data_IF_614769681632
#
_entry.id   IF_614769681632
#
_cell.length_a   1.000
_cell.length_b   1.000
_cell.length_c   1.000
_cell.angle_alpha   90.00
_cell.angle_beta   90.00
_cell.angle_gamma   90.00
#
_symmetry.space_group_name_H-M   'P 1'
#
loop_
_entity.id
_entity.type
_entity.pdbx_description
1 polymer ?
#
# COMPACT_ATOMS: atom_id res chain seq x y z
N UNK A 1 -38.47 -6.07 -7.70
CA UNK A 1 -38.66 -6.29 -9.04
C UNK A 1 -37.66 -4.26 -9.40
N UNK A 2 -36.69 -4.44 -9.97
CA UNK A 2 -36.13 -3.03 -10.46
C UNK A 2 -34.43 -2.83 -9.99
N UNK A 3 -34.23 -4.01 -9.16
CA UNK A 3 -32.30 -3.97 -8.82
C UNK A 3 -31.69 -3.90 -9.72
N UNK A 4 -31.54 -2.59 -10.41
CA UNK A 4 -30.09 -2.53 -11.82
C UNK A 4 -29.18 -3.19 -10.96
N UNK A 5 -28.39 -3.55 -11.64
CA UNK A 5 -26.95 -4.13 -10.59
C UNK A 5 -25.86 -3.60 -11.82
N UNK A 6 -25.81 -2.17 -11.02
CA UNK A 6 -24.91 -1.30 -12.13
C UNK A 6 -23.14 -1.95 -11.55
N UNK A 7 -22.33 -2.23 -12.38
CA UNK A 7 -20.64 -2.74 -12.01
C UNK A 7 -19.76 -1.73 -13.14
N UNK A 8 -18.81 -0.88 -12.30
CA UNK A 8 -17.98 -0.69 -12.88
C UNK A 8 -16.45 -1.12 -12.36
N UNK A 9 -16.43 -1.29 -13.73
CA UNK A 9 -14.84 -1.58 -13.99
C UNK A 9 -13.32 -1.33 -13.38
N UNK A 10 -13.00 -1.23 -12.61
CA UNK A 10 -11.34 -0.60 -12.57
C UNK A 10 -10.73 -0.68 -14.17
N UNK A 11 -9.92 -0.06 -14.13
CA UNK A 11 -8.99 -0.27 -15.69
C UNK A 11 -7.73 -0.87 -15.59
N UNK A 12 -7.62 -2.19 -16.31
CA UNK A 12 -6.80 -3.44 -15.54
C UNK A 12 -5.39 -3.38 -16.57
N UNK A 13 -5.45 -1.76 -17.37
CA UNK A 13 -3.92 -1.76 -18.11
C UNK A 13 -2.84 -2.14 -17.28
N UNK A 14 -1.64 -2.10 -17.66
CA UNK A 14 -0.54 -2.13 -16.74
C UNK A 14 0.24 -0.79 -16.13
N UNK A 15 0.01 -0.03 -16.91
CA UNK A 15 0.37 1.36 -17.15
C UNK A 15 -0.83 2.58 -16.11
N UNK A 16 -1.94 1.57 -15.55
CA UNK A 16 -2.84 2.37 -14.61
C UNK A 16 -3.28 1.77 -13.31
N UNK A 17 -2.22 1.15 -12.47
CA UNK A 17 -2.70 0.02 -11.19
C UNK A 17 -1.14 -0.12 -11.01
N UNK A 18 -1.00 0.30 -9.71
CA UNK A 18 0.76 -0.12 -9.24
C UNK A 18 0.90 -0.18 -7.58
N UNK A 19 2.13 1.00 -7.13
CA UNK A 19 2.06 1.30 -6.00
C UNK A 19 1.94 2.80 -6.03
N UNK A 20 1.44 4.00 -5.54
CA UNK A 20 1.74 5.39 -5.30
C UNK A 20 2.94 5.68 -4.32
N UNK A 21 4.16 6.40 -4.72
CA UNK A 21 5.00 6.14 -3.61
C UNK A 21 5.17 7.51 -3.84
N UNK A 22 5.44 8.39 -2.83
CA UNK A 22 6.52 9.43 -2.47
C UNK A 22 7.51 9.15 -1.56
N UNK A 23 8.82 9.74 -2.66
CA UNK A 23 10.66 9.23 -2.02
C UNK A 23 11.02 10.77 -0.87
N UNK A 24 11.20 10.46 -0.04
CA UNK A 24 11.82 11.69 1.24
C UNK A 24 13.06 12.23 0.52
N UNK A 25 13.59 13.23 1.31
CA UNK A 25 15.38 13.66 0.79
C UNK A 25 15.81 12.53 0.85
N UNK A 26 16.91 12.02 -0.22
CA UNK A 26 17.89 11.60 0.06
C UNK A 26 18.79 11.78 1.26
N UNK A 27 19.43 10.55 1.60
CA UNK A 27 20.01 10.21 2.44
C UNK A 27 21.53 11.60 2.01
N UNK A 28 21.78 12.24 3.45
CA UNK A 28 22.90 12.57 3.27
C UNK A 28 23.98 12.93 4.51
N UNK A 29 24.93 12.90 4.10
CA UNK A 29 25.52 13.24 5.50
C UNK A 29 25.95 15.00 5.64
N UNK A 30 25.67 15.50 6.64
CA UNK A 30 25.99 17.13 7.70
C UNK A 30 26.80 16.71 8.82
N UNK A 31 27.01 17.85 9.18
CA UNK A 31 28.00 18.14 10.32
C UNK A 31 26.89 18.86 11.60
N UNK A 32 25.78 18.80 11.05
CA UNK A 32 24.90 19.06 11.85
C UNK A 32 23.45 18.03 12.17
N UNK A 33 22.19 17.70 12.58
CA UNK A 33 21.33 17.08 12.37
C UNK A 33 20.65 17.89 11.13
N UNK A 34 19.79 16.88 10.38
CA UNK A 34 19.43 17.63 9.02
C UNK A 34 18.07 17.62 9.70
N UNK A 35 17.61 17.30 10.46
CA UNK A 35 16.40 17.34 11.36
C UNK A 35 16.07 18.09 12.79
N UNK A 36 15.68 19.51 12.40
CA UNK A 36 15.57 20.36 13.09
C UNK A 36 14.35 20.33 13.78
N UNK A 37 13.43 19.03 13.58
CA UNK A 37 11.93 19.57 14.28
C UNK A 37 11.06 19.57 13.26
N UNK A 38 9.87 19.36 13.11
CA UNK A 38 9.11 19.57 11.90
C UNK A 38 7.70 18.38 12.22
N UNK A 39 6.61 19.05 11.73
CA UNK A 39 5.69 18.69 11.40
C UNK A 39 5.24 17.84 10.13
N UNK A 40 4.82 16.51 10.33
CA UNK A 40 4.94 16.07 8.96
C UNK A 40 3.25 15.30 8.97
N UNK A 41 2.43 15.88 8.01
CA UNK A 41 1.35 15.84 7.48
C UNK A 41 1.43 14.87 6.47
N UNK A 42 1.11 13.33 6.88
CA UNK A 42 0.34 12.00 5.62
C UNK A 42 -1.17 12.18 5.71
N UNK A 43 -1.20 12.58 4.26
CA UNK A 43 -3.06 12.92 4.11
C UNK A 43 -3.08 11.64 2.81
N UNK A 44 -3.86 10.17 3.24
CA UNK A 44 -4.19 9.52 2.43
C UNK A 44 -5.34 8.94 2.06
N UNK A 45 -6.12 7.97 1.34
CA UNK A 45 -7.47 7.57 1.22
C UNK A 45 -7.97 7.54 2.55
N UNK A 46 -8.07 7.53 3.81
CA UNK A 46 -8.54 7.07 4.71
C UNK A 46 -8.65 8.26 5.71
N UNK A 47 -8.12 9.15 5.47
CA UNK A 47 -7.88 10.34 6.52
C UNK A 47 -6.64 11.30 6.43
N UNK A 48 -6.01 12.28 7.20
CA UNK A 48 -4.82 13.00 7.52
C UNK A 48 -4.42 12.73 8.76
N UNK A 49 -3.19 12.54 9.26
CA UNK A 49 -2.52 12.62 10.19
C UNK A 49 -1.56 13.73 10.23
N UNK A 50 -0.98 14.27 11.39
CA UNK A 50 0.39 15.21 11.58
C UNK A 50 1.31 14.20 12.96
N UNK A 51 1.86 14.11 12.39
CA UNK A 51 3.31 13.59 13.55
C UNK A 51 4.24 14.64 13.96
N UNK A 52 4.49 14.75 14.98
CA UNK A 52 5.40 15.77 15.42
C UNK A 52 6.92 15.13 15.21
N UNK A 53 7.34 15.68 14.38
CA UNK A 53 8.92 15.11 14.57
C UNK A 53 9.71 15.85 15.42
N UNK A 54 9.95 15.35 16.45
CA UNK A 54 11.66 16.08 17.22
C UNK A 54 12.83 16.40 16.35
N UNK A 55 13.84 17.17 17.19
CA UNK A 55 15.04 16.94 16.24
C UNK A 55 16.01 16.15 16.51
N UNK A 56 16.32 15.41 15.05
CA UNK A 56 17.46 14.39 15.65
C UNK A 56 16.59 12.88 15.51
N UNK A 57 15.27 12.94 14.88
CA UNK A 57 14.80 11.37 15.02
C UNK A 57 15.13 11.05 13.43
N UNK A 58 15.85 9.67 13.53
CA UNK A 58 15.94 8.75 12.98
C UNK A 58 14.89 8.52 11.60
N UNK A 59 15.08 8.11 10.31
CA UNK A 59 14.65 7.85 9.44
C UNK A 59 13.43 6.42 9.70
N UNK A 60 13.74 5.16 10.53
CA UNK A 60 13.17 4.51 11.43
C UNK A 60 12.15 4.81 12.15
N UNK A 61 12.14 5.30 13.20
CA UNK A 61 11.38 6.13 13.75
C UNK A 61 10.33 6.94 13.48
N UNK A 62 10.67 7.84 12.20
CA UNK A 62 9.78 8.57 11.42
C UNK A 62 8.77 7.22 10.77
N UNK A 63 9.14 6.34 10.33
CA UNK A 63 8.23 5.35 9.49
C UNK A 63 7.71 4.50 10.55
N UNK A 64 7.92 4.30 11.53
CA UNK A 64 7.46 3.35 12.86
C UNK A 64 6.33 4.42 13.38
N UNK A 65 6.47 5.83 13.31
CA UNK A 65 5.28 6.80 13.73
C UNK A 65 4.34 6.48 12.70
N UNK A 66 4.88 6.82 11.50
CA UNK A 66 3.45 6.60 10.03
C UNK A 66 2.87 5.53 10.36
N UNK A 67 3.51 4.15 10.13
CA UNK A 67 3.18 2.81 10.20
C UNK A 67 2.24 2.50 11.55
N UNK A 68 2.32 3.06 12.73
CA UNK A 68 1.60 3.12 13.91
C UNK A 68 0.06 3.39 13.88
N UNK A 69 0.39 4.54 12.38
CA UNK A 69 -1.38 5.21 12.34
C UNK A 69 -1.52 4.78 10.79
N UNK A 70 -1.20 3.58 9.93
CA UNK A 70 -1.45 3.08 8.79
C UNK A 70 -2.99 2.64 8.53
N UNK A 71 -3.82 2.42 9.50
CA UNK A 71 -5.27 2.33 9.66
C UNK A 71 -5.82 3.50 9.61
N UNK A 72 -5.21 4.25 10.17
CA UNK A 72 -6.42 5.91 9.81
C UNK A 72 -5.54 6.71 8.35
N UNK A 73 -4.51 6.43 8.01
CA UNK A 73 -4.07 7.04 6.66
C UNK A 73 -4.29 6.31 5.53
N UNK A 74 -4.16 4.97 5.42
CA UNK A 74 -3.53 4.16 4.59
C UNK A 74 -2.22 3.91 3.81
N UNK A 75 -1.59 4.83 4.56
CA UNK A 75 0.24 5.01 3.84
C UNK A 75 0.73 4.29 4.83
N UNK A 76 1.81 3.21 3.93
CA UNK A 76 2.75 2.38 4.89
C UNK A 76 4.31 3.36 4.59
N UNK A 77 5.00 3.10 5.50
CA UNK A 77 6.38 4.04 5.31
C UNK A 77 7.90 3.41 5.29
N UNK A 78 8.56 3.27 4.86
CA UNK A 78 9.72 2.20 5.02
C UNK A 78 11.07 3.05 5.33
N UNK A 79 11.89 3.02 5.72
CA UNK A 79 13.16 3.78 5.86
C UNK A 79 14.75 2.92 5.90
N UNK A 80 15.46 4.21 4.74
CA UNK A 80 16.46 3.62 4.70
C UNK A 80 17.54 4.59 4.66
N UNK A 81 18.85 3.88 5.16
CA UNK A 81 20.19 5.27 5.53
C UNK A 81 20.83 4.86 4.26
N UNK A 82 21.55 5.66 3.33
CA UNK A 82 22.72 4.64 2.41
C UNK A 82 23.25 6.21 2.10
N UNK A 83 24.86 6.21 2.49
CA UNK A 83 25.33 7.18 2.02
C UNK A 83 26.59 6.70 1.38
N UNK A 84 27.61 7.34 0.44
CA UNK A 84 28.71 7.64 0.29
C UNK A 84 29.45 7.94 1.02
N UNK A 85 30.54 7.58 1.54
CA UNK A 85 31.95 8.45 2.13
C UNK A 85 32.94 7.97 0.95
N UNK A 86 34.15 9.18 0.77
CA UNK A 86 34.95 9.14 0.03
C UNK A 86 36.16 9.48 0.94
N UNK A 87 37.22 8.56 0.32
CA UNK A 87 38.91 9.12 1.36
C UNK A 87 39.45 9.91 0.29
N UNK A 88 40.61 10.73 0.76
CA UNK A 88 41.14 12.06 -0.04
C UNK A 88 42.94 10.81 -0.13
N UNK A 89 42.89 10.27 0.77
CA UNK A 89 44.67 9.70 0.65
C UNK A 89 44.76 8.32 0.91
N UNK A 90 45.41 7.64 0.50
CA UNK A 90 45.48 5.56 0.83
C UNK A 90 46.20 6.16 2.70
N UNK A 91 45.86 4.97 3.35
CA UNK A 91 46.80 5.00 4.17
C UNK A 91 45.65 4.59 5.77
N UNK A 92 46.06 4.92 7.11
CA UNK A 92 45.56 4.61 7.96
C UNK A 92 44.42 5.39 8.63
N UNK A 93 43.08 4.80 9.09
CA UNK A 93 41.76 5.42 9.76
C UNK A 93 41.59 5.02 10.75
N UNK A 94 41.36 5.48 11.55
CA UNK A 94 40.43 5.29 12.89
C UNK A 94 39.51 6.32 13.01
N UNK A 95 37.77 5.58 12.87
CA UNK A 95 36.91 6.15 13.07
C UNK A 95 35.37 5.68 14.28
N UNK A 96 35.11 6.35 14.99
CA UNK A 96 33.91 5.84 15.85
C UNK A 96 32.61 5.63 14.55
N UNK A 97 32.16 4.69 15.04
CA UNK A 97 30.59 4.21 14.18
C UNK A 97 29.59 4.20 15.20
N UNK A 98 28.35 4.34 15.01
CA UNK A 98 27.30 4.39 15.47
C UNK A 98 25.74 4.46 14.60
N UNK A 99 25.05 3.24 14.97
CA UNK A 99 23.78 3.61 15.16
C UNK A 99 22.92 2.35 15.55
N UNK A 100 22.48 1.19 15.44
CA UNK A 100 21.63 0.59 15.89
C UNK A 100 22.30 0.35 17.25
N UNK A 101 23.34 0.93 17.64
CA UNK A 101 24.03 0.84 19.31
C UNK A 101 24.48 2.12 19.67
N UNK A 102 23.92 1.73 21.13
CA UNK A 102 23.96 3.29 21.95
C UNK A 102 25.26 3.44 22.21
N UNK A 103 26.14 3.08 22.17
CA UNK A 103 27.51 3.25 22.67
C UNK A 103 28.34 3.20 21.16
N UNK A 104 29.30 4.22 20.78
CA UNK A 104 30.44 4.43 18.85
C UNK A 104 30.94 2.59 19.54
N UNK A 105 30.88 2.70 18.66
CA UNK A 105 32.10 1.47 17.84
C UNK A 105 33.31 2.18 16.94
N UNK A 106 34.64 1.80 18.01
CA UNK A 106 35.89 2.07 17.15
C UNK A 106 35.97 1.48 16.34
N UNK A 107 36.65 1.54 15.41
CA UNK A 107 37.07 0.79 14.18
C UNK A 107 38.62 1.58 13.50
N UNK A 108 38.93 0.71 13.14
CA UNK A 108 40.61 0.47 12.43
C UNK A 108 40.98 0.22 11.47
N UNK A 109 41.43 1.02 10.56
CA UNK A 109 41.37 0.37 9.09
C UNK A 109 42.39 0.60 8.18
N UNK A 110 42.82 0.01 6.91
CA UNK A 110 43.94 0.82 6.08
C UNK A 110 43.63 0.53 4.79
N UNK A 111 43.50 1.32 4.06
CA UNK A 111 43.14 1.97 2.51
C UNK A 111 44.21 1.52 1.91
N UNK A 112 44.37 0.96 0.72
CA UNK A 112 45.51 1.15 -0.27
C UNK A 112 45.48 1.51 -1.41
N UNK A 113 44.41 2.03 -1.45
CA UNK A 113 44.25 3.42 -2.77
C UNK A 113 42.32 3.95 -1.88
N UNK A 114 42.46 5.18 -2.71
CA UNK A 114 41.15 6.04 -2.74
C UNK A 114 39.77 5.62 -3.31
N UNK A 115 40.10 4.58 -5.07
CA UNK A 115 39.32 4.12 -5.77
C UNK A 115 40.04 2.62 -5.81
N UNK A 116 38.56 1.54 -6.42
CA UNK A 116 38.78 0.45 -6.82
C UNK A 116 38.25 -0.45 -5.49
N UNK A 117 37.93 -1.85 -5.91
CA UNK A 117 37.76 -2.88 -5.09
C UNK A 117 38.53 -3.28 -3.95
N UNK A 118 39.81 -3.16 -4.47
CA UNK A 118 41.00 -3.52 -3.49
C UNK A 118 41.04 -2.59 -3.00
N UNK A 119 41.57 -1.50 -3.47
CA UNK A 119 41.62 0.05 -2.66
C UNK A 119 40.98 0.04 -1.18
N UNK A 120 39.71 -0.01 -1.56
CA UNK A 120 39.05 0.00 -0.34
C UNK A 120 38.28 -1.06 0.52
N UNK A 121 38.95 -2.25 0.06
CA UNK A 121 38.59 -3.54 0.41
C UNK A 121 38.90 -3.48 1.74
N UNK A 122 39.70 -2.94 2.98
CA UNK A 122 40.07 -2.78 4.09
C UNK A 122 38.98 -2.21 5.15
N UNK A 123 38.26 -0.96 4.62
CA UNK A 123 37.60 0.33 4.61
C UNK A 123 36.23 -0.58 4.87
N UNK A 124 35.77 -1.34 3.89
CA UNK A 124 34.69 -2.36 3.74
C UNK A 124 34.60 -3.29 4.34
N UNK A 125 35.21 -4.45 5.12
CA UNK A 125 36.07 -5.70 5.68
C UNK A 125 35.52 -4.93 7.05
N UNK A 126 36.51 -3.66 7.79
CA UNK A 126 35.99 -3.19 8.87
C UNK A 126 34.98 -2.41 9.69
N UNK A 127 34.17 -2.05 8.41
CA UNK A 127 32.80 -1.79 8.79
C UNK A 127 31.91 -2.96 9.14
N UNK A 128 31.52 -3.57 7.98
CA UNK A 128 31.02 -5.46 7.81
C UNK A 128 31.89 -6.49 9.13
N UNK A 129 32.57 -6.02 9.82
CA UNK A 129 33.23 -6.50 10.90
C UNK A 129 32.18 -6.20 12.13
N UNK A 130 32.18 -5.22 12.25
CA UNK A 130 31.03 -4.79 13.14
C UNK A 130 29.53 -4.34 13.05
N UNK A 131 29.25 -4.77 11.67
CA UNK A 131 27.73 -4.43 11.22
C UNK A 131 26.61 -5.22 12.04
N UNK A 132 27.00 -6.60 13.01
CA UNK A 132 26.34 -7.09 13.77
C UNK A 132 26.18 -6.55 15.07
N UNK A 133 26.74 -5.45 15.64
CA UNK A 133 26.30 -4.66 16.69
C UNK A 133 25.82 -3.36 16.44
N UNK A 134 26.40 -2.84 15.50
CA UNK A 134 26.03 -0.91 14.36
C UNK A 134 25.17 -1.67 13.61
N UNK A 135 24.79 -2.48 12.78
CA UNK A 135 23.33 -2.81 11.74
C UNK A 135 23.87 -1.95 10.52
N UNK A 136 25.24 -1.25 10.25
CA UNK A 136 25.98 -0.74 9.39
C UNK A 136 26.42 -1.69 8.34
N UNK A 137 26.42 -2.04 7.06
CA UNK A 137 26.76 -2.18 6.51
C UNK A 137 27.63 -1.94 4.87
N UNK A 138 28.64 -2.16 4.87
CA UNK A 138 29.23 -1.52 3.84
C UNK A 138 29.37 -2.28 2.36
N UNK A 139 29.84 -1.55 1.04
CA UNK A 139 30.06 -1.59 0.05
C UNK A 139 30.63 -0.94 -0.93
N UNK A 140 31.36 -1.36 -1.81
CA UNK A 140 32.47 -0.18 -2.82
C UNK A 140 31.35 0.49 -4.04
N UNK A 141 31.36 1.47 -3.96
CA UNK A 141 30.26 2.37 -5.04
C UNK A 141 30.23 1.65 -6.20
N UNK A 142 29.40 1.69 -7.27
CA UNK A 142 29.49 1.41 -8.39
C UNK A 142 30.53 1.94 -9.21
N UNK A 143 30.35 2.97 -9.33
CA UNK A 143 31.49 4.01 -9.79
C UNK A 143 32.95 3.88 -9.14
N UNK A 144 33.51 2.76 -8.25
CA UNK A 144 34.40 2.43 -7.42
C UNK A 144 35.10 3.61 -7.06
N UNK A 145 34.79 4.93 -6.82
CA UNK A 145 35.52 5.74 -6.20
C UNK A 145 35.60 6.26 -4.20
N UNK A 146 34.09 5.35 -3.94
CA UNK A 146 33.94 5.73 -2.15
C UNK A 146 33.82 4.32 -2.10
N UNK A 147 33.23 4.16 -0.86
CA UNK A 147 32.39 3.30 -0.06
C UNK A 147 30.83 3.76 0.59
N UNK A 148 29.99 2.82 0.16
CA UNK A 148 28.82 3.07 0.18
C UNK A 148 28.41 2.14 2.02
N UNK A 149 27.98 3.40 2.87
CA UNK A 149 27.23 2.88 3.80
C UNK A 149 25.75 2.82 4.09
N UNK A 150 25.47 1.56 4.20
CA UNK A 150 23.76 1.33 4.04
C UNK A 150 23.38 0.60 5.86
N UNK A 151 22.41 1.13 6.22
CA UNK A 151 21.95 0.76 6.99
C UNK A 151 20.23 0.39 6.93
N UNK A 152 19.68 -1.13 6.61
CA UNK A 152 18.25 -1.51 6.14
C UNK A 152 17.27 -0.75 6.89
N UNK A 153 17.24 -0.51 7.90
CA UNK A 153 16.28 0.14 8.86
C UNK A 153 16.01 1.13 9.08
N UNK A 154 16.96 1.95 8.58
CA UNK A 154 17.02 3.29 8.72
C UNK A 154 16.96 4.33 9.46
N UNK A 155 18.10 3.69 10.22
CA UNK A 155 18.65 4.11 11.75
C UNK A 155 19.63 5.14 10.89
N UNK A 156 19.91 6.26 11.59
CA UNK A 156 20.61 7.33 11.87
C UNK A 156 21.96 6.87 11.51
N UNK A 157 23.28 7.01 10.38
CA UNK A 157 24.66 6.64 10.76
C UNK A 157 25.46 7.65 11.04
N UNK A 158 26.14 7.53 12.65
CA UNK A 158 26.88 8.66 13.31
C UNK A 158 28.50 8.50 12.81
N UNK A 159 29.01 9.26 12.44
CA UNK A 159 30.69 8.69 11.99
C UNK A 159 31.30 10.01 12.90
N UNK A 160 32.27 9.58 13.80
CA UNK A 160 32.99 10.63 14.81
C UNK A 160 34.38 10.87 14.30
N UNK A 161 35.34 11.50 14.88
CA UNK A 161 36.60 11.44 14.65
C UNK A 161 36.90 11.11 16.16
N UNK A 162 38.09 9.97 16.21
CA UNK A 162 38.63 9.45 17.66
C UNK A 162 39.40 10.50 18.11
N UNK A 163 39.50 10.88 19.22
CA UNK A 163 40.36 11.22 20.10
C UNK A 163 41.88 10.99 19.89
N UNK A 164 42.54 12.27 19.57
CA UNK A 164 43.90 12.15 19.74
C UNK A 164 44.56 11.06 18.70
N UNK A 165 44.00 11.12 17.67
CA UNK A 165 44.57 9.87 16.92
C UNK A 165 44.25 11.07 15.20
N UNK A 166 45.20 10.67 14.48
CA UNK A 166 45.41 10.99 13.21
C UNK A 166 45.09 10.60 11.89
N UNK A 167 44.14 10.61 10.78
CA UNK A 167 43.99 9.81 10.07
C UNK A 167 44.79 9.98 8.58
N UNK A 168 44.92 9.19 7.84
CA UNK A 168 45.87 9.84 6.07
C UNK A 168 45.55 10.35 5.80
N UNK A 169 44.45 11.36 5.96
CA UNK A 169 43.48 11.73 5.09
C UNK A 169 42.28 12.22 5.50
N UNK A 170 41.20 12.88 4.98
CA UNK A 170 40.19 13.69 5.20
C UNK A 170 39.04 12.71 4.68
N UNK A 171 37.88 12.34 5.14
CA UNK A 171 36.76 11.62 5.54
C UNK A 171 35.82 12.11 5.03
N UNK A 172 35.16 12.59 3.29
CA UNK A 172 34.04 13.54 2.98
C UNK A 172 32.95 12.67 2.78
N UNK A 173 32.04 12.75 3.60
CA UNK A 173 30.67 12.38 3.69
C UNK A 173 29.25 13.48 3.22
N UNK A 174 29.19 13.14 2.71
CA UNK A 174 27.82 14.04 1.68
C UNK A 174 28.42 15.44 1.60
N UNK A 175 28.13 16.54 2.42
CA UNK A 175 28.26 17.57 2.74
C UNK A 175 29.54 17.85 4.26
N UNK A 176 29.49 16.33 4.77
CA UNK A 176 30.28 16.68 5.96
C UNK A 176 31.53 16.30 5.94
N UNK A 177 32.78 16.57 6.50
CA UNK A 177 34.35 16.42 6.36
C UNK A 177 34.83 15.83 7.64
N UNK A 178 35.16 14.84 7.79
CA UNK A 178 35.57 14.46 8.99
C UNK A 178 37.46 14.81 8.79
N UNK A 179 38.28 15.24 9.40
CA UNK A 179 39.60 15.91 8.91
C UNK A 179 40.04 15.01 9.24
N UNK A 180 41.49 14.68 8.64
CA UNK A 180 42.83 13.92 8.61
C UNK A 180 43.48 13.70 10.27
N UNK A 181 43.04 15.00 11.31
CA UNK A 181 43.15 14.82 12.59
C UNK A 181 42.42 15.28 13.73
N UNK A 182 42.10 15.07 14.83
CA UNK A 182 41.65 16.15 15.45
C UNK A 182 42.05 16.62 16.25
N UNK A 183 42.22 17.70 16.68
CA UNK A 183 42.30 18.64 17.90
C UNK A 183 42.00 18.31 19.16
N UNK A 184 42.32 17.23 19.60
CA UNK A 184 42.51 17.06 21.16
C UNK A 184 41.54 16.56 22.04
N UNK A 185 40.30 17.01 21.71
CA UNK A 185 38.74 16.57 22.22
C UNK A 185 38.25 15.23 21.60
N UNK A 186 37.46 14.78 21.99
CA UNK A 186 36.57 13.66 21.71
C UNK A 186 35.35 14.00 20.75
N UNK A 187 34.97 13.61 19.55
CA UNK A 187 33.99 13.97 19.07
C UNK A 187 32.76 12.82 19.34
N UNK A 188 31.43 14.01 19.70
CA UNK A 188 30.83 12.96 20.06
C UNK A 188 29.24 13.00 19.53
N UNK A 189 28.73 12.27 19.60
CA UNK A 189 27.60 12.43 18.36
C UNK A 189 26.51 12.91 18.86
N UNK A 190 25.67 14.21 18.47
CA UNK A 190 24.68 14.42 19.55
C UNK A 190 23.41 13.61 19.90
N UNK A 191 22.96 13.84 21.17
CA UNK A 191 21.71 13.21 21.57
C UNK A 191 20.69 13.84 20.73
N UNK A 192 19.60 12.82 20.62
CA UNK A 192 18.47 13.26 19.74
C UNK A 192 18.31 15.07 20.33
N UNK A 193 18.30 15.63 19.26
CA UNK A 193 18.34 17.19 19.45
C UNK A 193 19.05 18.20 20.11
N UNK A 194 20.50 17.49 20.19
CA UNK A 194 21.54 18.26 20.88
C UNK A 194 22.67 18.83 19.54
N UNK A 195 23.40 19.68 20.05
CA UNK A 195 24.60 19.83 18.77
C UNK A 195 25.93 18.92 19.19
N UNK A 196 26.02 18.37 17.65
CA UNK A 196 27.67 17.80 17.83
C UNK A 196 28.56 18.13 18.68
N UNK A 197 29.35 17.75 19.24
CA UNK A 197 31.00 18.23 19.52
C UNK A 197 31.90 17.85 18.83
N UNK A 198 32.90 18.53 18.37
CA UNK A 198 33.87 18.18 17.31
C UNK A 198 33.53 18.01 16.09
N UNK A 199 34.39 16.87 15.13
CA UNK A 199 34.07 16.83 13.71
C UNK A 199 33.17 15.36 14.29
N UNK A 200 32.17 15.74 13.66
CA UNK A 200 30.88 14.22 13.10
C UNK A 200 30.32 14.74 12.25
N UNK A 201 29.99 13.27 10.98
CA UNK A 201 29.19 13.50 9.94
C UNK A 201 28.18 12.36 11.03
N UNK A 202 26.94 12.85 10.33
CA UNK A 202 25.44 12.43 10.32
C UNK A 202 24.84 12.24 9.04
N UNK A 203 24.67 11.05 9.19
CA UNK A 203 23.89 10.21 7.90
C UNK A 203 22.68 10.26 8.33
N UNK A 204 21.61 10.83 7.68
CA UNK A 204 20.25 11.02 8.60
C UNK A 204 19.55 10.12 6.95
N UNK A 205 18.74 8.86 7.57
CA UNK A 205 18.46 7.94 6.29
C UNK A 205 16.94 8.72 5.05
N UNK A 206 16.83 8.08 4.20
CA UNK A 206 15.42 8.81 3.73
C UNK A 206 13.75 7.93 4.17
N UNK A 207 12.59 8.63 3.96
CA UNK A 207 11.49 8.09 4.35
C UNK A 207 11.12 7.80 2.73
N UNK A 208 10.23 6.43 2.76
CA UNK A 208 9.84 6.74 1.53
C UNK A 208 8.22 5.71 1.93
N UNK A 209 7.64 6.71 1.53
CA UNK A 209 5.47 6.13 1.81
C UNK A 209 5.54 5.57 0.28
N UNK A 210 4.37 4.75 0.81
CA UNK A 210 3.68 3.90 -0.02
C UNK A 210 2.48 3.17 -0.18
N UNK A 211 1.34 3.30 -0.91
CA UNK A 211 0.10 2.93 -0.78
C UNK A 211 -0.46 2.62 -1.97
N UNK A 212 -1.77 1.90 -2.03
CA UNK A 212 -2.70 1.74 -2.95
C UNK A 212 -3.56 2.39 -3.63
N UNK A 213 -3.47 3.72 -3.04
CA UNK A 213 -4.20 4.94 -3.40
C UNK A 213 -2.75 5.79 -3.65
N UNK A 214 -3.72 7.30 -4.08
CA UNK A 214 -2.95 8.52 -4.45
C UNK A 214 -3.27 8.97 -2.56
N UNK A 215 -1.82 9.61 -2.32
CA UNK A 215 -2.00 10.43 -1.04
C UNK A 215 -0.45 11.71 -1.40
N UNK A 216 -1.56 12.26 -0.30
CA UNK A 216 -0.19 13.48 -0.47
C UNK A 216 0.81 13.52 1.03
N UNK A 217 2.27 13.67 1.23
CA UNK A 217 2.58 14.03 2.47
C UNK A 217 3.21 15.68 2.31
N UNK A 218 3.25 16.12 3.68
CA UNK A 218 3.58 17.43 3.47
C UNK A 218 4.33 17.58 5.01
N UNK A 219 5.30 18.44 4.19
CA UNK A 219 6.67 18.68 5.95
C UNK A 219 7.60 19.92 5.07
N UNK A 220 8.29 20.03 6.06
CA UNK A 220 9.25 21.14 6.29
C UNK A 220 10.76 20.84 4.75
N UNK A 221 10.26 21.45 3.58
CA UNK A 221 10.97 21.22 2.28
C UNK A 221 12.26 21.19 3.25
N UNK A 222 13.30 19.70 2.71
CA UNK A 222 14.67 19.96 2.75
C UNK A 222 15.15 18.65 3.76
N UNK A 223 13.93 18.68 4.81
CA UNK A 223 14.21 17.85 5.91
C UNK A 223 13.70 16.26 5.74
N UNK A 224 12.34 15.60 5.48
CA UNK A 224 11.72 14.59 5.39
C UNK A 224 11.58 14.27 4.12
N UNK A 225 11.03 15.37 3.37
CA UNK A 225 10.38 15.57 1.97
C UNK A 225 10.74 16.84 1.15
N UNK A 226 11.15 16.68 -0.17
CA UNK A 226 11.95 17.87 -1.17
C UNK A 226 11.17 18.94 -1.33
N UNK A 227 10.21 18.93 -1.14
CA UNK A 227 8.94 19.71 -1.17
C UNK A 227 8.07 20.39 0.25
N UNK A 228 7.46 21.32 0.12
CA UNK A 228 6.23 21.08 1.45
C UNK A 228 5.53 20.65 1.45
N UNK A 229 5.04 20.37 -0.03
CA UNK A 229 3.69 19.39 0.05
C UNK A 229 4.01 18.38 -1.21
N UNK A 230 4.18 17.08 -1.42
CA UNK A 230 4.82 16.09 -2.06
C UNK A 230 3.47 15.20 -2.43
N UNK A 231 2.79 15.06 -3.63
CA UNK A 231 1.70 14.21 -4.19
C UNK A 231 2.74 12.64 -4.26
N UNK A 232 1.59 11.86 -4.25
CA UNK A 232 1.84 10.66 -4.58
C UNK A 232 2.19 10.46 -6.20
N UNK A 233 3.17 9.38 -6.37
CA UNK A 233 3.59 8.99 -8.45
C UNK A 233 3.06 7.73 -8.19
N UNK A 234 2.46 7.46 -9.28
CA UNK A 234 1.85 5.82 -9.87
C UNK A 234 3.17 5.83 -10.36
N UNK A 235 3.71 4.35 -9.73
CA UNK A 235 4.91 3.59 -9.81
C UNK A 235 3.97 2.44 -10.41
N UNK A 236 3.89 1.97 -11.65
CA UNK A 236 2.95 1.41 -12.54
C UNK A 236 3.49 -0.11 -12.96
N UNK A 237 2.52 -1.45 -12.94
CA UNK A 237 3.22 -2.34 -13.14
C UNK A 237 3.82 -2.73 -14.59
N UNK A 238 3.58 -1.41 -15.10
CA UNK A 238 4.13 -1.58 -16.52
C UNK A 238 5.80 -0.95 -16.37
N UNK A 239 6.20 -0.56 -15.64
CA UNK A 239 7.86 0.21 -15.55
C UNK A 239 8.16 -0.55 -14.23
N UNK A 240 8.35 -1.98 -14.62
CA UNK A 240 8.88 -2.60 -13.03
C UNK A 240 10.40 -2.57 -13.67
N UNK A 241 11.41 -2.37 -12.75
CA UNK A 241 12.64 -3.05 -13.07
C UNK A 241 13.33 -3.57 -11.87
N UNK A 242 13.89 -4.72 -12.20
CA UNK A 242 14.62 -5.63 -10.43
C UNK A 242 16.33 -5.54 -11.16
N UNK A 243 16.65 -5.18 -11.96
CA UNK A 243 17.72 -5.16 -11.88
C UNK A 243 18.93 -4.65 -10.97
N UNK A 244 18.27 -3.79 -10.30
CA UNK A 244 19.05 -3.40 -8.96
C UNK A 244 18.32 -3.47 -7.40
N UNK A 245 18.83 -3.82 -6.31
CA UNK A 245 18.54 -4.28 -5.42
C UNK A 245 16.99 -3.57 -4.83
N UNK A 246 17.29 -1.97 -4.88
CA UNK A 246 16.60 -0.84 -5.11
C UNK A 246 15.03 -1.00 -5.79
N UNK A 247 15.07 -1.25 -6.95
CA UNK A 247 14.23 -1.81 -7.82
C UNK A 247 13.51 -3.02 -7.74
N UNK A 248 13.97 -3.97 -7.37
CA UNK A 248 13.12 -5.30 -6.86
C UNK A 248 12.17 -5.28 -5.57
N UNK A 249 12.95 -4.20 -4.81
CA UNK A 249 11.94 -3.79 -3.20
C UNK A 249 10.56 -3.09 -3.86
N UNK A 250 11.37 -2.25 -4.83
CA UNK A 250 9.79 -1.17 -4.85
C UNK A 250 9.11 -2.45 -5.74
N UNK A 251 9.58 -3.47 -6.77
CA UNK A 251 8.88 -3.91 -7.63
C UNK A 251 8.07 -5.27 -6.64
N UNK A 252 8.20 -5.65 -5.61
CA UNK A 252 7.47 -5.99 -4.72
C UNK A 252 6.33 -5.33 -3.97
N UNK A 253 6.63 -3.67 -3.35
CA UNK A 253 5.86 -3.32 -3.22
C UNK A 253 4.61 -2.79 -4.16
N UNK A 254 4.79 -2.79 -5.51
CA UNK A 254 4.07 -2.41 -6.51
C UNK A 254 3.40 -3.52 -7.10
N UNK A 255 3.68 -4.70 -6.81
CA UNK A 255 2.83 -6.05 -7.26
C UNK A 255 1.90 -5.95 -5.96
N UNK A 256 2.42 -6.30 -4.83
CA UNK A 256 1.64 -6.35 -3.83
C UNK A 256 0.61 -5.63 -3.77
N UNK A 257 0.20 -4.40 -4.17
CA UNK A 257 -0.58 -3.40 -4.57
C UNK A 257 -1.26 -3.36 -5.52
N UNK A 258 -0.45 -3.93 -6.79
CA UNK A 258 -1.55 -4.69 -7.96
C UNK A 258 -1.99 -5.49 -7.79
N UNK A 259 -2.30 -6.76 -6.91
CA UNK A 259 -2.24 -8.02 -6.11
C UNK A 259 -3.66 -7.52 -5.33
N UNK A 260 -3.46 -6.86 -4.23
CA UNK A 260 -4.61 -6.54 -3.42
C UNK A 260 -5.47 -5.27 -4.51
N UNK A 261 -5.27 -4.69 -5.42
CA UNK A 261 -6.58 -4.17 -6.59
C UNK A 261 -6.80 -5.17 -6.99
N UNK A 262 -6.47 -6.11 -7.85
CA UNK A 262 -6.94 -6.99 -8.59
C UNK A 262 -8.04 -8.18 -7.50
N UNK A 263 -8.01 -8.34 -6.20
CA UNK A 263 -7.86 -9.12 -5.15
C UNK A 263 -9.59 -8.31 -4.88
N UNK A 264 -9.41 -6.96 -4.51
CA UNK A 264 -10.42 -6.48 -4.20
C UNK A 264 -11.90 -6.23 -5.83
N UNK A 265 -11.32 -6.14 -6.82
CA UNK A 265 -11.97 -6.14 -7.90
C UNK A 265 -12.51 -7.52 -7.78
N UNK A 266 -11.88 -8.82 -7.34
CA UNK A 266 -12.84 -10.14 -7.35
C UNK A 266 -13.82 -10.21 -6.39
N UNK A 267 -13.11 -9.59 -5.39
CA UNK A 267 -14.27 -9.93 -4.08
C UNK A 267 -15.43 -9.12 -4.84
N UNK A 268 -15.43 -7.72 -5.37
CA UNK A 268 -16.62 -6.29 -6.00
C UNK A 268 -17.31 -7.59 -6.75
N UNK A 269 -16.93 -8.32 -7.68
CA UNK A 269 -17.36 -9.40 -8.82
C UNK A 269 -18.31 -10.46 -7.92
N UNK A 270 -17.69 -11.07 -6.62
CA UNK A 270 -18.11 -12.43 -6.22
C UNK A 270 -18.76 -12.08 -5.19
N UNK A 271 -19.28 -10.35 -4.84
CA UNK A 271 -20.68 -9.85 -3.88
C UNK A 271 -21.80 -9.25 -4.95
N UNK A 272 -20.97 -9.35 -6.34
CA UNK A 272 -22.49 -9.37 -7.03
C UNK A 272 -22.87 -10.84 -7.84
N UNK A 273 -21.77 -11.61 -7.73
CA UNK A 273 -22.64 -13.08 -7.84
C UNK A 273 -23.03 -13.35 -6.94
N UNK A 274 -23.02 -12.83 -5.60
CA UNK A 274 -23.94 -14.18 -4.57
C UNK A 274 -25.23 -12.40 -4.67
N UNK A 275 -25.20 -11.44 -4.88
CA UNK A 275 -26.45 -10.26 -5.28
C UNK A 275 -27.00 -11.06 -6.21
N UNK A 276 -26.90 -11.56 -7.57
CA UNK A 276 -27.27 -12.03 -8.83
C UNK A 276 -28.22 -13.33 -7.91
N UNK A 277 -27.38 -14.20 -7.90
CA UNK A 277 -28.21 -15.32 -7.06
C UNK A 277 -29.12 -15.12 -6.19
N UNK A 278 -29.19 -14.39 -5.27
CA UNK A 278 -30.50 -14.18 -4.57
C UNK A 278 -31.91 -13.70 -4.80
N UNK A 279 -31.17 -12.82 -6.37
CA UNK A 279 -32.23 -12.36 -7.04
C UNK A 279 -32.70 -12.65 -7.95
N UNK A 280 -32.32 -13.71 -8.39
CA UNK A 280 -32.63 -15.12 -8.74
C UNK A 280 -33.61 -15.79 -8.05
N UNK A 281 -33.27 -16.50 -7.24
CA UNK A 281 -33.70 -17.45 -6.56
C UNK A 281 -35.53 -16.66 -5.94
N UNK A 282 -34.92 -15.38 -5.00
CA UNK A 282 -36.22 -14.37 -5.08
C UNK A 282 -37.36 -14.39 -6.37
N UNK A 283 -36.77 -13.71 -7.48
CA UNK A 283 -37.69 -14.03 -8.88
C UNK A 283 -38.30 -15.05 -9.46
N UNK A 284 -37.92 -16.29 -8.95
CA UNK A 284 -38.42 -17.49 -9.14
C UNK A 284 -39.13 -18.10 -8.34
N UNK A 285 -38.97 -17.52 -6.67
CA UNK A 285 -40.35 -17.54 -5.99
C UNK A 285 -40.97 -17.21 -6.65
N UNK A 286 -41.00 -15.54 -6.79
CA UNK A 286 -42.04 -14.56 -7.11
C UNK A 286 -42.64 -15.47 -8.63
N UNK A 287 -42.25 -15.99 -9.22
CA UNK A 287 -42.87 -16.07 -10.51
C UNK A 287 -43.09 -17.40 -10.38
N UNK A 288 -42.84 -18.40 -9.77
CA UNK A 288 -43.99 -19.57 -9.10
C UNK A 288 -45.20 -18.97 -8.03
N UNK A 289 -45.03 -18.08 -7.23
CA UNK A 289 -46.44 -17.97 -6.96
C UNK A 289 -47.34 -16.97 -7.23
N UNK A 290 -46.58 -16.02 -8.57
CA UNK A 290 -47.32 -15.32 -9.78
C UNK A 290 -48.31 -16.29 -10.49
N UNK A 291 -47.57 -17.62 -11.15
CA UNK A 291 -47.82 -19.14 -12.11
C UNK A 291 -48.86 -19.38 -10.88
N UNK A 292 -48.81 -19.89 -9.47
CA UNK A 292 -49.94 -20.06 -9.34
C UNK A 292 -51.27 -19.56 -8.42
N UNK A 293 -51.12 -17.96 -8.70
CA UNK A 293 -52.17 -17.46 -8.23
C UNK A 293 -53.01 -17.50 -10.04
N UNK A 294 -52.40 -16.91 -11.04
CA UNK A 294 -52.90 -17.29 -12.35
C UNK A 294 -53.57 -18.54 -12.52
N UNK A 295 -52.84 -19.46 -12.25
CA UNK A 295 -53.99 -20.55 -12.10
C UNK A 295 -55.23 -20.77 -11.27
N UNK A 296 -54.91 -20.65 -10.40
CA UNK A 296 -56.46 -20.54 -9.33
C UNK A 296 -57.04 -19.73 -10.12
N UNK A 297 -57.14 -18.08 -10.51
CA UNK A 297 -57.44 -17.46 -11.30
C UNK A 297 -58.50 -18.08 -12.36
N UNK A 298 -57.60 -18.43 -13.55
CA UNK A 298 -58.03 -19.33 -14.52
C UNK A 298 -58.80 -20.57 -14.27
N UNK A 299 -58.32 -21.24 -13.41
CA UNK A 299 -58.77 -22.62 -13.24
C UNK A 299 -60.89 -22.37 -12.46
N UNK A 300 -60.31 -21.20 -11.61
CA UNK A 300 -61.98 -20.84 -11.10
C UNK A 300 -62.70 -20.63 -12.31
N UNK A 301 -62.37 -19.67 -13.41
CA UNK A 301 -63.02 -19.17 -14.53
C UNK A 301 -63.73 -20.16 -15.20
N UNK A 302 -62.63 -20.82 -14.89
CA UNK A 302 -63.15 -22.41 -16.22
C UNK A 302 -64.26 -23.28 -15.91
N UNK A 303 -63.98 -23.42 -14.37
CA UNK A 303 -64.86 -24.06 -13.67
C UNK A 303 -66.32 -23.33 -13.39
N UNK A 304 -66.52 -21.91 -13.26
CA UNK A 304 -67.14 -21.61 -13.60
C UNK A 304 -68.14 -21.00 -14.79
N UNK A 305 -67.25 -21.14 -15.87
CA UNK A 305 -67.45 -21.28 -17.53
C UNK A 305 -68.45 -22.45 -17.71
N UNK A 306 -67.93 -23.68 -17.41
CA UNK A 306 -67.74 -25.10 -17.38
C UNK A 306 -69.02 -25.17 -16.98
N UNK A 307 -69.11 -24.69 -16.00
CA UNK A 307 -70.98 -25.45 -15.24
C UNK A 307 -71.54 -24.45 -15.74
N UNK A 308 -71.42 -23.14 -16.26
CA UNK A 308 -72.74 -22.21 -17.14
C UNK A 308 -72.84 -22.83 -18.41
N UNK A 309 -71.89 -23.04 -19.27
CA UNK A 309 -72.34 -24.08 -20.35
C UNK A 309 -72.64 -25.35 -19.96
N UNK A 310 -72.49 -26.14 -19.18
CA UNK A 310 -73.43 -27.21 -18.79
C UNK A 310 -74.69 -27.30 -18.07
N UNK A 311 -74.96 -26.12 -17.63
CA UNK A 311 -76.44 -25.63 -17.09
C UNK A 311 -77.36 -25.34 -18.41
N UNK A 312 -76.69 -24.78 -19.43
CA UNK A 312 -77.21 -23.98 -20.61
C UNK A 312 -77.77 -25.20 -21.49
N UNK A 313 -76.51 -26.32 -21.13
CA UNK A 313 -76.85 -27.60 -22.42
C UNK A 313 -78.17 -28.26 -21.09
N UNK A 314 -78.22 -28.31 -20.28
CA UNK A 314 -79.06 -29.10 -19.52
C UNK A 314 -80.43 -28.14 -19.66
N UNK A 315 -80.38 -27.51 -19.44
CA UNK A 315 -81.48 -26.47 -20.02
C UNK A 315 -82.40 -26.46 -21.23
N UNK A 316 -81.18 -26.22 -22.09
CA UNK A 316 -81.35 -27.13 -23.80
C UNK A 316 -82.67 -28.43 -23.71
N UNK A 317 -81.60 -29.03 -23.42
CA UNK A 317 -82.05 -30.85 -23.14
C UNK A 317 -83.47 -30.79 -22.76
N UNK A 318 -83.88 -30.33 -20.94
CA UNK A 318 -84.58 -30.22 -20.33
C UNK A 318 -85.77 -29.54 -21.03
N UNK A 319 -85.48 -28.28 -22.03
CA UNK A 319 -86.08 -27.58 -22.75
C UNK A 319 -87.06 -28.38 -24.12
N UNK A 320 -85.99 -28.97 -24.45
CA UNK A 320 -86.07 -30.18 -25.65
C UNK A 320 -87.61 -31.22 -25.45
N UNK A 321 -86.87 -32.01 -24.15
CA UNK A 321 -87.47 -33.20 -23.63
C UNK A 321 -89.17 -32.32 -22.86
N UNK A 322 -88.87 -30.69 -22.54
CA UNK A 322 -90.13 -30.67 -21.86
C UNK A 322 -91.07 -29.87 -22.87
N UNK A 323 -90.93 -29.57 -23.85
CA UNK A 323 -91.58 -29.13 -25.20
C UNK A 323 -92.21 -30.33 -25.65
N UNK A 324 -91.28 -31.26 -26.01
CA UNK A 324 -91.79 -33.23 -26.75
C UNK A 324 -92.92 -33.39 -25.06
N UNK A 325 -93.26 -33.46 -24.30
CA UNK A 325 -93.60 -33.95 -22.77
C UNK A 325 -95.33 -33.06 -23.21
N UNK A 326 -94.80 -31.35 -23.27
CA UNK A 326 -95.83 -30.52 -23.05
C UNK A 326 -96.78 -30.76 -25.09
N UNK A 327 -95.80 -31.20 -25.52
CA UNK A 327 -97.24 -31.48 -26.94
C UNK A 327 -97.76 -32.68 -26.68
N UNK A 328 -97.36 -33.48 -25.96
CA UNK A 328 -97.96 -34.89 -25.62
C UNK A 328 -99.53 -34.56 -24.80
N UNK A 329 -99.21 -33.83 -23.69
CA UNK A 329 -100.17 -33.33 -22.82
C UNK A 329 -101.47 -32.90 -23.84
N UNK A 330 -101.46 -31.88 -24.48
CA UNK A 330 -102.87 -31.65 -25.52
C UNK A 330 -103.36 -32.73 -26.35
N UNK A 331 -102.60 -33.66 -26.94
CA UNK A 331 -102.91 -35.18 -27.62
C UNK A 331 -103.92 -36.00 -26.36
N UNK A 332 -103.48 -35.85 -24.99
CA UNK A 332 -103.78 -37.28 -24.48
C UNK A 332 -105.49 -36.42 -24.16
N UNK A 333 -105.33 -35.13 -24.00
CA UNK A 333 -106.96 -34.28 -23.50
C UNK A 333 -107.70 -34.12 -25.04
N UNK A 334 -107.26 -33.96 -26.14
CA UNK A 334 -108.37 -34.45 -27.82
C UNK A 334 -108.86 -35.84 -27.28
N UNK A 335 -108.13 -36.76 -26.45
CA UNK A 335 -109.13 -38.09 -26.17
C UNK A 335 -110.03 -38.60 -25.34
N UNK A 336 -109.89 -37.58 -24.36
CA UNK A 336 -111.09 -37.60 -23.68
C UNK A 336 -112.02 -36.78 -23.68
N UNK A 337 -112.12 -36.15 -24.79
CA UNK A 337 -113.05 -35.64 -25.55
C UNK A 337 -113.73 -36.05 -27.13
N UNK A 338 -113.65 -37.31 -27.03
CA UNK A 338 -114.22 -38.50 -27.99
C UNK A 338 -114.94 -39.27 -27.06
#
# INVERSE_FOLDING_TARGET
ANQTIQTTTSNFRTAQYGNYRVEGVASTGTSTQRIAGENLTVSGSLGSMTFDIEAGTSAKKIAEMVNAKSDQTGVKAFASTEQQINFSNAGAYVINVQSDNAEAQQIAFTISGTEGNDGLAGAVTAFNDVASKTGVTARVSEDGTGVVLMNSTGNTITLSEVANNTNSGTIQVGDAVLPAGSGGGAAEPPAEGGAPSGAVAIITGQVIFDSDKSFSVSGTAGMTVSDTTVASELNSVANLDISSVEGANLALATVDSALATVSNQRAKFGAIQSRFTSTIANLATNAENLTAARSRVRDADFAQETAELTRAQILQQAGTAMLAQANVAPQNVLSLLQ
#
